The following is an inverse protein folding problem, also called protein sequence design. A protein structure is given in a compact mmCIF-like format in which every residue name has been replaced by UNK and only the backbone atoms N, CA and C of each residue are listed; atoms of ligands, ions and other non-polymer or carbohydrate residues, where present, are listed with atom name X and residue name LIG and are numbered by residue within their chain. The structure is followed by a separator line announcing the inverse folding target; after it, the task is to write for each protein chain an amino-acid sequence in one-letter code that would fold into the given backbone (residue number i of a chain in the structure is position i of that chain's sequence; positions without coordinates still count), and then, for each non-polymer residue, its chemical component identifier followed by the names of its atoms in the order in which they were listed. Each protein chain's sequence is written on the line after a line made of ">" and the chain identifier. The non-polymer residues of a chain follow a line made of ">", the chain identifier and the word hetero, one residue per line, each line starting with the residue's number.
data_IF_872086806735
#
_entry.id   IF_872086806735
#
_cell.length_a   1.000
_cell.length_b   1.000
_cell.length_c   1.000
_cell.angle_alpha   90.00
_cell.angle_beta   90.00
_cell.angle_gamma   90.00
#
_symmetry.space_group_name_H-M   'P 1'
#
loop_
_entity.id
_entity.type
_entity.pdbx_description
1 polymer ?
#
# COMPACT_ATOMS: atom_id res chain seq x y z
N UNK A 1 -28.09 12.15 -21.99
CA UNK A 1 -26.05 12.51 -22.69
C UNK A 1 -25.47 11.43 -21.69
N UNK A 2 -24.58 10.86 -22.08
CA UNK A 2 -23.62 10.53 -21.01
C UNK A 2 -22.51 11.94 -21.22
N UNK A 3 -22.28 12.54 -20.22
CA UNK A 3 -21.54 13.26 -19.52
C UNK A 3 -20.27 12.60 -19.41
N UNK A 4 -19.25 13.42 -19.99
CA UNK A 4 -17.64 12.68 -19.70
C UNK A 4 -17.14 12.85 -18.34
N UNK A 5 -17.06 11.52 -18.05
CA UNK A 5 -16.44 11.19 -16.49
C UNK A 5 -15.20 11.61 -16.61
N UNK A 6 -14.90 13.03 -16.03
CA UNK A 6 -13.88 14.23 -16.27
C UNK A 6 -12.98 12.89 -14.76
N UNK A 7 -11.61 12.25 -15.47
CA UNK A 7 -10.63 11.91 -14.52
C UNK A 7 -10.28 12.68 -13.46
N UNK A 8 -9.83 12.80 -12.44
CA UNK A 8 -9.34 13.84 -11.56
C UNK A 8 -8.04 12.93 -10.91
N UNK A 9 -7.06 13.57 -10.08
CA UNK A 9 -6.10 13.05 -9.30
C UNK A 9 -6.47 12.81 -8.26
N UNK A 10 -6.92 11.71 -7.33
CA UNK A 10 -7.08 11.45 -6.26
C UNK A 10 -5.72 11.28 -5.37
N UNK A 11 -5.72 11.62 -3.98
CA UNK A 11 -4.71 10.92 -3.07
C UNK A 11 -4.87 9.98 -2.47
N UNK A 12 -4.36 9.04 -2.17
CA UNK A 12 -3.55 7.89 -0.96
C UNK A 12 -3.55 7.74 -0.18
N UNK A 13 -3.39 8.64 0.96
CA UNK A 13 -2.45 8.71 2.15
C UNK A 13 -2.45 7.54 3.34
N UNK A 14 -1.09 7.02 2.88
CA UNK A 14 -0.81 5.45 3.98
C UNK A 14 -0.02 5.78 4.87
N UNK A 15 -0.82 6.34 6.14
CA UNK A 15 -0.45 6.45 7.27
C UNK A 15 0.14 5.12 8.08
N UNK A 16 1.84 5.21 8.22
CA UNK A 16 2.14 3.99 9.38
C UNK A 16 2.07 4.48 10.37
N UNK A 17 0.60 3.98 10.99
CA UNK A 17 1.07 4.24 12.57
C UNK A 17 1.23 3.05 13.57
N UNK A 18 1.65 2.23 12.78
CA UNK A 18 2.68 1.09 13.66
C UNK A 18 4.09 1.31 14.02
N UNK A 19 4.59 0.68 15.01
CA UNK A 19 5.99 1.11 15.19
C UNK A 19 6.44 0.36 14.96
N UNK A 20 6.51 -0.58 13.28
CA UNK A 20 7.35 -1.49 12.54
C UNK A 20 7.09 -0.37 11.19
N UNK A 21 8.59 -0.52 10.29
CA UNK A 21 8.95 -0.33 9.16
C UNK A 21 7.91 -0.93 8.17
N UNK A 22 7.22 -0.29 7.28
CA UNK A 22 6.38 -0.85 6.35
C UNK A 22 6.73 -0.40 5.16
N UNK A 23 6.89 -1.25 4.24
CA UNK A 23 7.27 -1.14 2.53
C UNK A 23 5.96 -0.92 1.53
N UNK A 24 5.82 -0.05 0.93
CA UNK A 24 4.55 -0.17 -0.05
C UNK A 24 5.55 -0.25 -1.47
N UNK A 25 4.75 -1.25 -2.05
CA UNK A 25 5.34 -1.98 -3.32
C UNK A 25 4.07 -2.31 -4.62
N UNK A 26 4.07 -1.80 -5.36
CA UNK A 26 2.88 -2.02 -6.78
C UNK A 26 2.96 -3.72 -6.64
N UNK A 27 1.38 -4.23 -6.37
CA UNK A 27 1.21 -5.53 -6.32
C UNK A 27 1.97 -6.42 -7.62
N UNK A 28 1.69 -6.29 -8.53
CA UNK A 28 2.24 -6.59 -9.82
C UNK A 28 4.10 -7.07 -9.81
N UNK A 29 4.37 -6.42 -8.87
CA UNK A 29 6.25 -5.98 -8.65
C UNK A 29 6.52 -6.84 -7.85
N UNK A 30 5.67 -6.71 -6.88
CA UNK A 30 6.28 -7.32 -5.81
C UNK A 30 7.32 -8.84 -5.63
N UNK A 31 8.32 -8.63 -4.94
CA UNK A 31 9.62 -9.94 -5.39
C UNK A 31 9.67 -9.63 -6.27
N UNK A 32 9.73 -8.61 -7.26
CA UNK A 32 10.91 -8.03 -8.60
C UNK A 32 12.08 -7.54 -7.95
N UNK A 33 13.40 -8.29 -8.18
CA UNK A 33 14.57 -7.23 -8.32
C UNK A 33 14.61 -5.96 -8.87
N UNK A 34 14.43 -4.99 -7.98
CA UNK A 34 14.44 -3.71 -8.93
C UNK A 34 13.21 -2.68 -9.21
N UNK A 35 12.09 -3.50 -8.33
CA UNK A 35 10.83 -2.38 -8.42
C UNK A 35 10.95 -1.11 -7.68
N UNK A 36 10.02 -0.48 -7.61
CA UNK A 36 10.07 0.66 -7.05
C UNK A 36 9.33 0.57 -5.81
N UNK A 37 9.95 0.53 -4.49
CA UNK A 37 9.41 0.40 -3.12
C UNK A 37 9.47 1.54 -2.26
N UNK A 38 8.59 2.01 -1.71
CA UNK A 38 8.22 3.24 -0.99
C UNK A 38 8.53 2.44 0.68
N UNK A 39 9.44 3.16 1.61
CA UNK A 39 9.70 2.71 3.11
C UNK A 39 8.98 3.80 3.48
N UNK A 40 8.51 3.41 4.54
CA UNK A 40 7.24 4.22 5.62
C UNK A 40 7.52 3.93 7.25
N UNK A 41 8.30 4.89 7.54
CA UNK A 41 8.94 4.81 8.90
C UNK A 41 7.42 4.75 9.74
N UNK A 42 7.89 4.40 11.43
CA UNK A 42 6.82 4.73 12.46
C UNK A 42 6.34 6.32 12.28
N UNK A 43 5.21 6.53 12.44
CA UNK A 43 4.20 7.98 12.44
C UNK A 43 4.98 8.55 10.89
N UNK A 44 5.19 7.97 10.43
CA UNK A 44 5.30 8.73 8.84
C UNK A 44 4.28 8.47 7.99
N UNK A 45 3.59 8.88 6.96
CA UNK A 45 2.63 9.05 6.03
C UNK A 45 3.58 8.91 4.40
N UNK A 46 2.66 8.59 3.67
CA UNK A 46 3.12 8.41 2.24
C UNK A 46 1.76 8.60 1.59
N UNK A 47 1.61 9.62 0.55
CA UNK A 47 0.66 10.26 -0.31
C UNK A 47 1.02 9.48 -1.36
N UNK A 48 0.51 8.71 -2.24
CA UNK A 48 0.30 8.16 -3.72
C UNK A 48 -0.78 9.01 -4.31
N UNK A 49 -0.03 9.61 -5.93
CA UNK A 49 -1.21 10.15 -6.50
C UNK A 49 -2.00 9.06 -7.33
N UNK A 50 -3.20 9.24 -7.36
CA UNK A 50 -3.59 8.20 -8.36
C UNK A 50 -4.91 8.24 -9.08
N UNK A 51 -5.32 8.25 -10.05
CA UNK A 51 -6.52 8.38 -11.16
C UNK A 51 -7.88 8.44 -10.24
N UNK A 52 -8.81 8.98 -10.52
CA UNK A 52 -10.18 8.47 -10.31
C UNK A 52 -10.21 7.35 -10.97
N UNK A 53 -11.61 7.09 -10.24
CA UNK A 53 -12.13 5.37 -11.40
C UNK A 53 -11.20 4.57 -11.73
N UNK A 54 -10.11 4.46 -11.39
CA UNK A 54 -8.80 3.84 -11.85
C UNK A 54 -8.70 2.98 -10.75
N UNK A 55 -8.23 1.54 -10.74
CA UNK A 55 -7.87 0.50 -10.09
C UNK A 55 -6.26 0.45 -10.23
N UNK A 56 -6.15 0.55 -8.36
CA UNK A 56 -4.68 0.27 -8.18
C UNK A 56 -4.07 -0.94 -7.03
N UNK A 57 -3.13 -1.63 -7.51
CA UNK A 57 -3.02 -2.70 -6.54
C UNK A 57 -1.86 -2.39 -5.92
N UNK A 58 -1.71 -2.67 -4.69
CA UNK A 58 -0.46 -2.22 -3.31
C UNK A 58 -0.41 -3.48 -2.66
N UNK A 59 1.15 -3.92 -2.28
CA UNK A 59 1.54 -4.39 -1.64
C UNK A 59 2.02 -3.75 -0.07
N UNK A 60 1.49 -3.82 0.80
CA UNK A 60 2.35 -3.83 1.84
C UNK A 60 2.71 -4.69 2.86
N UNK A 61 4.02 -4.56 3.14
CA UNK A 61 4.78 -5.28 3.92
C UNK A 61 5.53 -4.78 5.42
N UNK A 62 4.96 -5.77 6.47
CA UNK A 62 5.59 -4.66 7.59
C UNK A 62 6.15 -6.30 8.26
N UNK A 63 7.29 -6.26 8.76
CA UNK A 63 7.94 -7.41 9.24
C UNK A 63 8.07 -8.90 8.54
N UNK A 64 6.81 -10.06 8.91
CA UNK A 64 6.93 -10.90 8.23
C UNK A 64 5.62 -11.00 7.70
N UNK A 65 4.61 -9.70 7.70
CA UNK A 65 2.94 -9.91 7.48
C UNK A 65 3.32 -9.03 5.78
N UNK A 66 2.27 -9.91 5.05
CA UNK A 66 2.11 -8.84 3.59
C UNK A 66 0.70 -8.29 3.64
N UNK A 67 0.15 -7.56 3.09
CA UNK A 67 -1.05 -7.09 3.03
C UNK A 67 -1.79 -6.80 1.54
N UNK A 68 -1.92 -7.40 0.61
CA UNK A 68 -2.49 -6.64 -0.41
C UNK A 68 -3.37 -5.92 -0.15
N UNK A 69 -3.56 -4.68 -1.28
CA UNK A 69 -4.67 -3.64 -0.61
C UNK A 69 -4.94 -3.42 -2.35
N UNK A 70 -6.13 -3.33 -2.60
CA UNK A 70 -6.81 -2.58 -3.95
C UNK A 70 -7.64 -1.31 -3.42
N UNK A 71 -6.67 -0.10 -4.02
CA UNK A 71 -7.20 1.34 -3.97
C UNK A 71 -8.18 1.50 -4.94
N UNK A 72 -9.59 1.81 -4.89
CA UNK A 72 -10.25 1.96 -6.28
C UNK A 72 -11.33 3.13 -5.53
N UNK A 73 -10.89 4.65 -5.97
CA UNK A 73 -12.12 6.06 -5.13
C UNK A 73 -12.05 6.76 -6.29
N UNK A 74 -12.87 7.54 -6.00
CA UNK A 74 -13.16 8.75 -6.32
C UNK A 74 -12.82 10.23 -6.14
N UNK A 75 -12.24 10.19 -4.62
CA UNK A 75 -11.87 10.46 -3.44
C UNK A 75 -10.53 10.64 -3.16
N UNK A 76 -10.13 11.29 -2.08
CA UNK A 76 -8.73 11.45 -1.13
C UNK A 76 -9.37 10.18 0.02
N UNK A 77 -8.06 9.24 -0.13
CA UNK A 77 -8.65 7.81 0.69
C UNK A 77 -7.60 8.08 1.54
N UNK A 78 -7.50 7.59 3.53
CA UNK A 78 -6.58 7.63 3.97
C UNK A 78 -6.90 6.33 5.03
N UNK A 79 -5.19 5.40 4.81
CA UNK A 79 -5.21 3.95 5.06
C UNK A 79 -4.48 4.04 5.77
N UNK A 80 -4.58 3.84 7.00
CA UNK A 80 -4.13 3.39 8.08
C UNK A 80 -3.38 2.07 8.43
N UNK A 81 -2.00 2.20 8.56
CA UNK A 81 -1.64 0.74 8.05
C UNK A 81 -2.04 -0.41 9.37
N UNK A 82 -1.83 0.13 10.56
CA UNK A 82 -3.10 -0.31 11.90
C UNK A 82 -3.96 -1.25 11.28
N UNK A 83 -5.05 -0.77 10.73
CA UNK A 83 -6.17 -0.99 10.11
C UNK A 83 -6.41 -2.54 9.62
N UNK A 84 -5.36 -2.15 8.35
CA UNK A 84 -5.13 -2.93 7.34
C UNK A 84 -4.93 -4.41 8.13
N UNK A 85 -3.33 -4.23 9.14
CA UNK A 85 -3.18 -5.29 10.07
C UNK A 85 -4.34 -5.81 11.20
N UNK A 86 -4.86 -4.92 11.21
CA UNK A 86 -5.66 -5.07 12.76
C UNK A 86 -7.06 -5.66 11.96
N UNK A 87 -7.47 -5.40 11.09
CA UNK A 87 -8.92 -6.67 10.62
C UNK A 87 -8.68 -8.06 10.39
N UNK A 88 -7.81 -8.80 10.86
CA UNK A 88 -7.51 -10.18 11.36
C UNK A 88 -7.69 -10.16 12.99
N UNK A 89 -8.87 -10.01 13.62
CA UNK A 89 -8.93 -11.34 14.60
C UNK A 89 -9.71 -12.58 14.01
N UNK A 90 -8.97 -13.79 14.87
CA UNK A 90 -9.04 -14.99 13.69
C UNK A 90 -10.57 -15.42 13.92
N UNK A 91 -11.46 -14.76 13.38
CA UNK A 91 -12.50 -15.97 12.92
C UNK A 91 -12.82 -15.53 11.09
N UNK A 92 -13.02 -17.04 10.47
CA UNK A 92 -13.25 -16.71 8.98
C UNK A 92 -12.85 -16.05 7.92
N UNK A 93 -12.01 -17.11 7.32
CA UNK A 93 -12.26 -17.08 5.79
C UNK A 93 -12.42 -16.07 4.98
N UNK A 94 -11.97 -15.20 3.72
CA UNK A 94 -12.20 -15.17 2.28
C UNK A 94 -13.41 -14.30 2.14
N UNK A 95 -13.43 -13.55 3.45
CA UNK A 95 -14.45 -12.09 3.16
C UNK A 95 -14.13 -10.82 2.78
N UNK A 96 -13.81 -10.34 1.78
CA UNK A 96 -12.96 -8.59 1.41
C UNK A 96 -13.97 -7.87 2.94
N UNK A 97 -12.89 -7.27 3.61
CA UNK A 97 -13.83 -6.15 4.24
C UNK A 97 -14.91 -5.19 3.70
N UNK A 98 -15.67 -5.00 3.80
CA UNK A 98 -16.70 -3.66 3.46
C UNK A 98 -15.47 -2.71 2.58
N UNK A 99 -15.34 -2.35 1.37
CA UNK A 99 -14.43 -0.92 1.31
C UNK A 99 -14.25 0.15 2.01
N UNK A 100 -13.35 0.11 3.16
CA UNK A 100 -13.19 1.55 4.00
C UNK A 100 -12.77 2.49 3.07
N UNK A 101 -13.91 3.38 2.84
CA UNK A 101 -13.79 4.40 1.77
C UNK A 101 -12.63 4.08 0.38
N UNK A 102 -13.45 3.39 -0.42
CA UNK A 102 -12.82 2.92 -1.25
C UNK A 102 -11.26 1.88 -1.40
N UNK A 103 -11.02 1.64 -0.37
CA UNK A 103 -9.99 0.36 0.11
C UNK A 103 -10.26 -0.69 0.31
N UNK A 104 -10.09 -1.49 -0.41
CA UNK A 104 -10.16 -3.45 -0.28
C UNK A 104 -9.18 -4.09 0.15
N UNK A 105 -8.70 -4.63 1.18
CA UNK A 105 -7.58 -5.38 1.76
C UNK A 105 -8.24 -7.15 0.98
N UNK A 106 -7.40 -7.02 -0.05
CA UNK A 106 -7.22 -8.54 -0.59
C UNK A 106 -7.14 -9.86 -0.65
N UNK A 107 -5.77 -9.79 0.27
CA UNK A 107 -5.11 -11.03 1.06
C UNK A 107 -4.54 -10.18 1.54
N UNK A 108 -3.87 -11.09 2.51
CA UNK A 108 -2.95 -11.45 3.91
C UNK A 108 -2.44 -12.38 3.77
N UNK A 109 -1.18 -12.79 3.61
CA UNK A 109 -0.43 -13.94 4.16
C UNK A 109 1.24 -13.38 4.76
N UNK A 110 2.01 -14.35 4.92
CA UNK A 110 3.02 -14.10 5.57
C UNK A 110 4.48 -14.23 4.28
N UNK A 111 5.04 -13.21 4.57
CA UNK A 111 6.16 -13.72 3.81
C UNK A 111 7.73 -13.70 4.62
N UNK A 112 8.37 -14.96 4.72
CA UNK A 112 9.28 -15.43 5.55
C UNK A 112 10.79 -14.84 4.71
N UNK A 113 10.95 -14.27 3.83
CA UNK A 113 11.86 -13.72 2.95
C UNK A 113 11.84 -12.22 3.62
N UNK A 114 13.35 -11.97 4.16
CA UNK A 114 13.45 -10.96 4.81
C UNK A 114 14.10 -9.93 3.51
N UNK A 115 13.30 -9.27 2.91
CA UNK A 115 13.56 -7.90 2.00
C UNK A 115 14.12 -7.30 2.43
N UNK A 116 15.92 -7.82 2.41
CA UNK A 116 17.01 -6.73 2.85
C UNK A 116 16.88 -5.40 2.17
N UNK A 117 16.74 -4.23 2.87
CA UNK A 117 16.02 -2.99 1.82
C UNK A 117 17.60 -2.71 1.57
N UNK A 118 18.49 -2.73 0.20
CA UNK A 118 19.02 -2.32 -0.07
C UNK A 118 18.94 -0.57 -0.37
N UNK A 119 19.00 0.31 0.30
CA UNK A 119 18.45 1.61 -0.13
C UNK A 119 19.72 2.13 -0.31
N UNK A 120 19.92 2.63 -2.05
CA UNK A 120 20.66 2.66 -2.63
C UNK A 120 21.25 4.28 -2.10
N UNK A 121 21.97 4.15 -1.02
CA UNK A 121 22.49 5.50 -0.58
C UNK A 121 23.34 5.86 -2.24
N UNK A 122 22.78 7.07 -2.61
CA UNK A 122 22.98 7.63 -3.84
C UNK A 122 24.33 8.35 -3.17
N UNK A 123 25.29 7.87 -3.26
CA UNK A 123 26.84 8.18 -3.24
C UNK A 123 27.22 8.55 -3.94
N UNK A 124 27.19 9.69 -4.69
CA UNK A 124 27.49 9.99 -6.10
C UNK A 124 28.46 11.36 -4.91
N UNK A 125 29.99 10.87 -4.86
CA UNK A 125 30.89 11.43 -4.57
C UNK A 125 31.45 11.59 -6.32
N UNK A 126 31.37 12.99 -6.38
CA UNK A 126 32.24 13.64 -7.70
C UNK A 126 33.55 13.79 -7.15
N UNK A 127 34.68 13.71 -8.01
CA UNK A 127 36.12 14.01 -7.94
C UNK A 127 36.28 15.62 -7.75
#
# INVERSE_FOLDING_TARGET
>A
MPAPVQSFDILLDVVNDTQDNVTVQLERDYGVSGSAVALVRPAESLSLVLESGSVYRYALKTQTRVANVTARGWRDMRLAVSSVFASVLPENRATPSPPSNGVVVTRLWRDYRCSVYNARIGGTSAP
#
